data_IF_117775064980
#
_entry.id   IF_117775064980
#
_cell.length_a   1.000
_cell.length_b   1.000
_cell.length_c   1.000
_cell.angle_alpha   90.00
_cell.angle_beta   90.00
_cell.angle_gamma   90.00
#
_symmetry.space_group_name_H-M   'P 1'
#
loop_
_entity.id
_entity.type
_entity.pdbx_description
1 polymer ?
#
# COMPACT_ATOMS: atom_id res chain seq x y z
N UNK A 1 16.89 32.09 -31.17
CA UNK A 1 17.56 31.13 -30.96
C UNK A 1 17.88 30.19 -29.94
N UNK A 2 18.00 30.89 -29.14
CA UNK A 2 18.32 30.23 -28.10
C UNK A 2 16.65 29.82 -27.33
N UNK A 3 15.50 30.26 -27.35
CA UNK A 3 13.92 29.18 -27.09
C UNK A 3 14.21 27.94 -28.14
N UNK A 4 14.52 28.17 -29.45
CA UNK A 4 14.50 26.87 -30.25
C UNK A 4 15.65 25.83 -30.00
N UNK A 5 16.61 26.10 -29.11
CA UNK A 5 17.73 24.97 -28.48
C UNK A 5 17.01 24.38 -27.06
N UNK A 6 15.99 24.90 -26.75
CA UNK A 6 15.27 24.40 -25.39
C UNK A 6 14.38 23.53 -25.91
N UNK A 7 13.88 24.07 -26.93
CA UNK A 7 12.53 22.87 -27.18
C UNK A 7 13.15 21.61 -28.14
N UNK A 8 14.41 21.86 -28.93
CA UNK A 8 14.90 20.96 -28.83
C UNK A 8 15.62 19.60 -27.82
N UNK A 9 15.78 20.25 -27.14
CA UNK A 9 16.71 19.24 -25.80
C UNK A 9 15.21 18.75 -25.19
N UNK A 10 14.30 19.28 -25.22
CA UNK A 10 12.69 18.88 -24.47
C UNK A 10 12.55 17.59 -25.10
N UNK A 11 12.27 17.13 -26.49
CA UNK A 11 11.94 16.65 -27.65
C UNK A 11 12.65 15.62 -26.84
N UNK A 12 14.31 16.01 -27.12
CA UNK A 12 15.04 14.41 -27.22
C UNK A 12 14.68 13.75 -25.46
N UNK A 13 14.63 14.09 -24.44
CA UNK A 13 14.06 13.48 -23.35
C UNK A 13 12.63 13.11 -23.51
N UNK A 14 11.64 12.75 -24.07
CA UNK A 14 10.79 11.25 -24.82
C UNK A 14 10.94 10.38 -25.67
N UNK A 15 12.47 9.89 -25.24
CA UNK A 15 12.82 8.09 -25.69
C UNK A 15 12.04 7.27 -25.14
N UNK A 16 10.80 6.57 -25.73
CA UNK A 16 9.73 5.83 -24.88
C UNK A 16 10.89 4.61 -24.41
N UNK A 17 10.81 4.63 -23.09
CA UNK A 17 12.00 3.26 -22.27
C UNK A 17 10.98 2.70 -23.04
N UNK A 18 11.49 1.25 -24.10
CA UNK A 18 10.82 0.36 -24.24
C UNK A 18 10.75 -0.67 -23.41
N UNK A 19 9.32 -0.87 -23.10
CA UNK A 19 8.76 -2.26 -22.00
C UNK A 19 9.78 -3.29 -22.18
N UNK A 20 10.79 -3.71 -21.52
CA UNK A 20 12.06 -4.74 -21.34
C UNK A 20 10.91 -5.84 -20.64
N UNK A 21 9.89 -6.27 -21.81
CA UNK A 21 9.13 -7.74 -21.47
C UNK A 21 9.65 -8.71 -21.32
N UNK A 22 9.35 -9.06 -19.72
CA UNK A 22 10.46 -10.16 -19.78
C UNK A 22 10.17 -11.52 -20.35
N UNK A 23 11.32 -11.92 -20.67
CA UNK A 23 11.11 -13.70 -21.74
C UNK A 23 10.01 -14.37 -20.69
N UNK A 24 9.08 -14.09 -20.81
CA UNK A 24 8.19 -15.33 -19.91
C UNK A 24 8.62 -16.26 -21.17
N UNK A 25 8.71 -17.33 -20.45
CA UNK A 25 8.84 -18.70 -21.08
C UNK A 25 7.68 -19.22 -21.89
N UNK A 26 7.60 -19.66 -23.53
CA UNK A 26 6.79 -19.91 -24.45
C UNK A 26 5.89 -21.32 -23.80
N UNK A 27 5.38 -21.11 -22.67
CA UNK A 27 4.20 -21.95 -21.71
C UNK A 27 3.13 -22.32 -23.16
N UNK A 28 2.98 -23.07 -22.93
CA UNK A 28 1.34 -23.80 -23.98
C UNK A 28 0.19 -23.62 -23.19
N UNK A 29 -0.49 -22.91 -23.41
CA UNK A 29 -1.82 -22.84 -22.37
C UNK A 29 -2.88 -23.75 -23.19
N UNK A 30 -3.91 -23.72 -22.48
CA UNK A 30 -4.87 -24.68 -22.81
C UNK A 30 -6.19 -23.76 -23.64
N UNK A 31 -6.47 -22.61 -23.05
CA UNK A 31 -6.72 -21.66 -23.82
C UNK A 31 -6.81 -20.47 -22.93
N UNK A 32 -7.26 -19.44 -23.80
CA UNK A 32 -7.07 -18.08 -23.05
C UNK A 32 -7.72 -17.44 -21.83
N UNK A 33 -8.80 -18.51 -21.06
CA UNK A 33 -9.22 -18.34 -19.88
C UNK A 33 -8.06 -18.65 -18.73
N UNK A 34 -7.60 -20.36 -19.05
CA UNK A 34 -6.36 -20.14 -18.16
C UNK A 34 -5.42 -19.67 -18.14
N UNK A 35 -5.06 -18.64 -19.39
CA UNK A 35 -3.37 -17.73 -19.28
C UNK A 35 -3.73 -16.81 -18.91
N UNK A 36 -5.31 -15.81 -18.91
CA UNK A 36 -5.68 -15.03 -18.00
C UNK A 36 -5.33 -14.92 -16.60
N UNK A 37 -5.98 -16.37 -15.98
CA UNK A 37 -5.98 -16.50 -14.66
C UNK A 37 -4.30 -16.86 -14.27
N UNK A 38 -3.87 -17.09 -15.10
CA UNK A 38 -2.43 -17.68 -14.89
C UNK A 38 -1.40 -16.28 -14.88
N UNK A 39 -1.07 -15.27 -15.30
CA UNK A 39 -0.61 -14.39 -15.68
C UNK A 39 -1.41 -13.46 -14.28
N UNK A 40 -2.56 -13.13 -13.97
CA UNK A 40 -3.15 -12.40 -12.65
C UNK A 40 -2.49 -12.85 -11.37
N UNK A 41 -2.43 -14.54 -11.28
CA UNK A 41 -1.67 -15.34 -10.64
C UNK A 41 -0.29 -14.91 -9.95
N UNK A 42 0.35 -14.80 -11.21
CA UNK A 42 1.78 -14.80 -11.09
C UNK A 42 2.30 -13.21 -10.63
N UNK A 43 1.42 -12.50 -11.09
CA UNK A 43 1.45 -11.00 -10.68
C UNK A 43 1.18 -11.05 -9.17
N UNK A 44 0.37 -11.27 -8.73
CA UNK A 44 -0.07 -11.26 -7.44
C UNK A 44 0.98 -12.11 -6.58
N UNK A 45 1.00 -13.22 -6.85
CA UNK A 45 2.69 -13.49 -5.64
C UNK A 45 3.73 -13.13 -5.73
N UNK A 46 4.39 -12.76 -4.73
CA UNK A 46 6.01 -12.19 -4.58
C UNK A 46 6.98 -13.37 -4.84
N UNK A 47 7.92 -13.07 -4.99
CA UNK A 47 9.32 -14.00 -5.45
C UNK A 47 9.78 -14.26 -4.12
N UNK A 48 9.93 -15.31 -3.76
CA UNK A 48 10.46 -15.24 -2.17
C UNK A 48 11.78 -14.91 -1.49
N UNK A 49 13.00 -15.10 -2.96
CA UNK A 49 14.04 -14.67 -2.99
C UNK A 49 14.82 -13.52 -3.64
N UNK A 50 13.40 -12.53 -4.05
CA UNK A 50 13.86 -11.43 -4.50
C UNK A 50 13.50 -10.14 -3.62
N UNK A 51 14.27 -8.75 -3.50
CA UNK A 51 14.68 -8.48 -2.95
C UNK A 51 12.53 -7.31 -3.00
N UNK A 52 11.81 -7.37 -4.05
CA UNK A 52 10.82 -6.88 -3.97
C UNK A 52 9.95 -6.81 -5.51
N UNK A 53 10.18 -8.37 -5.98
CA UNK A 53 9.49 -7.98 -7.40
C UNK A 53 8.38 -9.58 -7.43
N UNK A 54 7.83 -9.43 -8.09
CA UNK A 54 6.46 -10.40 -8.35
C UNK A 54 6.70 -11.62 -9.18
N UNK A 55 6.48 -12.50 -9.38
CA UNK A 55 6.44 -13.89 -10.12
C UNK A 55 6.88 -13.54 -10.99
N UNK A 56 5.98 -12.79 -11.72
CA UNK A 56 5.98 -12.46 -13.36
C UNK A 56 7.42 -11.58 -13.45
N UNK A 57 7.73 -11.12 -12.93
CA UNK A 57 8.66 -9.87 -12.86
C UNK A 57 10.09 -10.54 -12.50
N UNK A 58 10.10 -11.42 -12.17
CA UNK A 58 11.30 -12.25 -11.80
C UNK A 58 11.64 -13.45 -12.43
N UNK A 59 13.28 -13.61 -13.26
CA UNK A 59 13.77 -14.42 -14.12
C UNK A 59 14.31 -15.13 -12.30
N UNK A 60 14.67 -14.90 -11.35
CA UNK A 60 15.00 -16.33 -10.62
C UNK A 60 14.78 -17.35 -10.61
N UNK A 61 15.70 -18.38 -10.63
CA UNK A 61 15.17 -19.77 -10.97
C UNK A 61 13.60 -20.24 -10.33
N UNK A 62 13.71 -19.75 -8.70
CA UNK A 62 12.65 -20.24 -7.88
C UNK A 62 11.47 -19.41 -8.59
N UNK A 63 11.37 -18.18 -9.23
CA UNK A 63 9.87 -17.78 -9.18
C UNK A 63 9.94 -18.40 -10.77
N UNK A 64 10.60 -19.00 -11.92
CA UNK A 64 10.48 -20.04 -12.88
C UNK A 64 9.84 -21.32 -12.59
N UNK A 65 10.44 -21.70 -11.41
CA UNK A 65 9.67 -23.10 -10.53
C UNK A 65 8.45 -22.75 -9.97
N UNK A 66 8.21 -21.67 -9.49
CA UNK A 66 7.27 -21.54 -8.90
C UNK A 66 5.69 -20.95 -9.96
N UNK A 67 6.01 -20.64 -11.04
CA UNK A 67 5.37 -20.32 -12.09
C UNK A 67 4.82 -21.24 -12.97
N UNK A 68 5.79 -22.59 -13.28
CA UNK A 68 5.11 -23.78 -13.50
C UNK A 68 4.50 -24.60 -12.47
N UNK A 69 4.89 -24.35 -11.13
CA UNK A 69 3.81 -25.09 -10.34
C UNK A 69 1.95 -24.35 -10.39
N UNK A 70 2.33 -23.01 -10.16
CA UNK A 70 1.26 -22.53 -10.43
C UNK A 70 0.33 -22.77 -11.53
N UNK A 71 1.12 -22.80 -13.05
CA UNK A 71 1.23 -23.01 -14.46
C UNK A 71 -0.21 -24.87 -14.45
N UNK A 72 0.70 -25.33 -13.39
CA UNK A 72 0.37 -26.87 -13.34
C UNK A 72 -0.95 -27.29 -12.58
N UNK A 73 -0.74 -26.19 -11.30
CA UNK A 73 -2.21 -26.24 -10.46
C UNK A 73 -3.22 -25.65 -10.86
N UNK A 74 -3.24 -25.01 -11.77
CA UNK A 74 -4.32 -24.42 -13.18
C UNK A 74 -4.87 -25.14 -14.20
N UNK A 75 -4.28 -26.01 -14.47
CA UNK A 75 -4.37 -27.02 -15.68
C UNK A 75 -4.83 -28.18 -14.60
N UNK A 76 -4.48 -28.30 -13.80
CA UNK A 76 -5.27 -29.48 -12.22
C UNK A 76 -6.71 -29.11 -12.18
N UNK A 77 -7.19 -27.88 -12.36
CA UNK A 77 -8.39 -27.22 -12.15
C UNK A 77 -8.76 -26.57 -11.04
N UNK A 78 -7.61 -26.03 -10.12
CA UNK A 78 -7.12 -25.70 -9.00
C UNK A 78 -8.19 -24.15 -9.17
N UNK A 79 -8.07 -23.90 -8.17
CA UNK A 79 -9.41 -22.27 -7.76
C UNK A 79 -8.04 -21.81 -7.16
N UNK A 80 -8.19 -20.62 -7.40
CA UNK A 80 -6.89 -19.05 -6.88
C UNK A 80 -6.98 -19.59 -5.54
N UNK A 81 -7.90 -19.62 -4.87
CA UNK A 81 -7.53 -19.51 -3.09
C UNK A 81 -6.74 -20.63 -3.26
N UNK A 82 -7.34 -22.22 -3.66
CA UNK A 82 -6.54 -23.23 -3.18
C UNK A 82 -5.14 -23.25 -3.76
N UNK A 83 -4.82 -22.67 -5.07
CA UNK A 83 -3.62 -22.32 -5.57
C UNK A 83 -2.48 -21.35 -4.63
N UNK A 84 -2.87 -20.31 -4.03
CA UNK A 84 -2.91 -19.47 -2.92
C UNK A 84 -2.34 -19.83 -1.64
N UNK A 85 -3.24 -21.37 -1.25
CA UNK A 85 -3.23 -21.69 -0.06
C UNK A 85 -2.26 -22.77 0.17
N UNK A 86 -1.73 -23.32 -0.97
CA UNK A 86 -0.60 -24.48 -1.60
C UNK A 86 0.46 -22.99 -1.62
N UNK A 87 1.00 -22.87 -1.85
CA UNK A 87 2.29 -21.64 -1.91
C UNK A 87 1.98 -21.21 -0.85
N UNK A 88 0.97 -20.45 -0.14
CA UNK A 88 0.92 -19.95 1.81
C UNK A 88 1.73 -21.30 2.69
N UNK A 89 0.94 -22.43 2.16
CA UNK A 89 1.56 -23.65 3.53
C UNK A 89 2.95 -23.71 3.23
N UNK A 90 3.68 -23.16 2.22
CA UNK A 90 4.92 -23.80 1.61
C UNK A 90 5.77 -22.74 1.93
N UNK A 91 5.93 -21.53 1.35
CA UNK A 91 6.63 -20.29 1.54
C UNK A 91 6.29 -18.99 2.51
N UNK A 92 4.83 -19.40 3.34
CA UNK A 92 4.37 -18.79 4.25
C UNK A 92 3.59 -17.36 3.98
N UNK A 93 3.67 -16.34 4.96
CA UNK A 93 2.95 -14.83 4.28
C UNK A 93 3.76 -14.49 3.64
N UNK A 94 4.55 -14.68 2.96
CA UNK A 94 6.23 -13.71 2.29
C UNK A 94 5.62 -13.64 1.21
N UNK A 95 4.77 -15.11 0.52
CA UNK A 95 4.34 -15.28 -0.88
C UNK A 95 3.37 -14.04 -1.46
N UNK A 96 2.80 -13.31 -0.63
CA UNK A 96 1.73 -13.13 -0.27
C UNK A 96 2.11 -11.46 -0.29
N UNK A 97 1.34 -10.09 -0.89
CA UNK A 97 1.50 -9.17 -1.48
C UNK A 97 0.52 -8.20 -0.11
N UNK A 98 -0.99 -8.83 0.07
CA UNK A 98 -1.71 -8.55 0.81
C UNK A 98 -1.94 -9.94 2.21
N UNK A 99 -1.41 -8.99 3.44
CA UNK A 99 -1.14 -10.15 4.62
C UNK A 99 -2.82 -10.67 4.74
N UNK A 100 -2.81 -11.86 4.38
CA UNK A 100 -3.89 -12.30 5.14
C UNK A 100 -4.75 -11.97 6.70
N UNK A 101 -5.92 -12.23 6.49
CA UNK A 101 -7.11 -11.82 7.96
C UNK A 101 -6.93 -12.47 8.49
N UNK A 102 -5.73 -12.67 9.70
CA UNK A 102 -5.78 -13.70 10.76
C UNK A 102 -5.36 -12.99 11.97
N UNK A 103 -5.86 -13.72 13.21
CA UNK A 103 -5.32 -12.90 14.25
C UNK A 103 -4.18 -12.21 14.67
N UNK A 104 -3.34 -12.51 13.93
CA UNK A 104 -2.49 -11.79 14.16
C UNK A 104 -1.55 -11.18 13.41
N UNK A 105 -2.53 -10.62 12.01
CA UNK A 105 -2.98 -9.34 11.45
C UNK A 105 -3.68 -8.27 11.73
N UNK A 106 -4.21 -8.62 12.75
CA UNK A 106 -5.63 -7.85 13.15
C UNK A 106 -5.08 -6.68 13.74
N UNK A 107 -4.22 -6.17 14.28
CA UNK A 107 -3.55 -5.42 14.91
C UNK A 107 -3.05 -4.70 13.66
N UNK A 108 -2.89 -4.75 12.73
CA UNK A 108 -2.36 -4.01 11.37
C UNK A 108 -3.60 -3.15 10.57
N UNK A 109 -5.11 -4.07 10.62
CA UNK A 109 -6.20 -3.80 9.82
C UNK A 109 -6.59 -2.58 10.93
N UNK A 110 -6.96 -3.02 11.80
CA UNK A 110 -7.65 -2.18 13.05
C UNK A 110 -6.49 -1.16 13.64
N UNK A 111 -5.49 -1.30 13.58
CA UNK A 111 -5.14 -0.43 14.29
C UNK A 111 -5.23 0.98 13.87
N UNK A 112 -5.08 1.51 12.65
CA UNK A 112 -5.13 2.58 11.86
C UNK A 112 -6.40 3.20 12.11
N UNK A 113 -7.64 2.17 12.07
CA UNK A 113 -9.08 2.72 12.83
C UNK A 113 -9.23 2.85 14.21
N UNK A 114 -8.92 2.25 14.98
CA UNK A 114 -8.42 2.47 16.44
C UNK A 114 -7.72 3.63 17.00
N UNK A 115 -6.41 3.92 16.23
CA UNK A 115 -6.09 5.33 16.57
C UNK A 115 -6.68 6.58 15.97
N UNK A 116 -7.32 6.22 14.73
CA UNK A 116 -8.38 7.66 14.05
C UNK A 116 -9.84 8.00 15.32
N UNK A 117 -10.16 7.09 15.94
CA UNK A 117 -11.06 6.92 16.86
C UNK A 117 -10.90 7.65 17.90
N UNK A 118 -9.67 7.33 18.73
CA UNK A 118 -9.22 8.02 19.79
C UNK A 118 -8.42 9.30 19.15
N UNK A 119 -7.92 9.58 18.62
CA UNK A 119 -7.68 11.16 17.82
C UNK A 119 -8.67 12.00 17.68
N UNK A 120 -9.88 11.39 17.60
CA UNK A 120 -11.42 12.38 17.17
C UNK A 120 -11.93 12.68 18.52
N UNK A 121 -11.83 11.24 19.28
CA UNK A 121 -11.84 11.46 20.88
C UNK A 121 -11.16 12.90 21.65
N UNK A 122 -9.93 12.75 21.55
CA UNK A 122 -9.22 13.46 22.10
C UNK A 122 -9.72 14.82 21.44
N UNK A 123 -9.58 15.23 20.05
CA UNK A 123 -9.90 16.61 19.40
C UNK A 123 -11.68 16.83 20.07
N UNK A 124 -12.23 16.03 20.01
CA UNK A 124 -13.41 16.47 20.49
C UNK A 124 -13.90 16.94 22.16
N UNK A 125 -12.45 15.90 22.76
CA UNK A 125 -12.49 16.38 24.30
C UNK A 125 -11.67 17.50 24.96
N UNK A 126 -10.97 17.71 23.80
CA UNK A 126 -9.99 18.79 24.05
C UNK A 126 -10.93 20.30 23.42
N UNK A 127 -11.61 20.29 22.45
CA UNK A 127 -12.51 21.07 21.86
C UNK A 127 -13.55 21.92 22.83
N UNK A 128 -14.61 20.52 23.58
CA UNK A 128 -15.12 21.13 24.36
C UNK A 128 -14.43 21.70 25.55
N UNK A 129 -13.26 21.20 26.22
CA UNK A 129 -12.65 22.37 27.66
C UNK A 129 -12.49 23.32 26.74
N UNK A 130 -11.90 23.61 25.42
CA UNK A 130 -11.36 24.99 25.17
C UNK A 130 -12.97 26.01 25.46
N UNK A 131 -14.23 25.16 24.56
CA UNK A 131 -15.44 26.12 24.37
C UNK A 131 -15.89 26.45 25.83
N UNK A 132 -15.34 25.64 26.96
CA UNK A 132 -15.59 25.95 28.41
C UNK A 132 -14.96 27.11 29.03
N UNK A 133 -13.58 27.13 29.03
CA UNK A 133 -12.94 28.42 29.12
C UNK A 133 -12.69 29.78 28.47
N UNK A 134 -13.36 30.06 27.71
CA UNK A 134 -14.12 31.10 26.73
C UNK A 134 -15.01 31.72 27.29
N UNK A 135 -15.65 30.47 28.33
CA UNK A 135 -16.94 31.27 28.78
C UNK A 135 -16.76 31.70 30.16
N UNK A 136 -15.47 31.69 31.22
CA UNK A 136 -14.94 31.93 32.37
C UNK A 136 -15.10 33.61 31.97
N UNK A 137 -15.99 34.34 31.98
CA UNK A 137 -15.88 36.04 32.13
C UNK A 137 -15.12 36.06 33.61
N UNK A 138 -13.63 36.93 32.84
CA UNK A 138 -13.24 37.73 33.91
C UNK A 138 -14.00 38.06 34.91
N UNK A 139 -13.55 37.39 36.34
CA UNK A 139 -14.56 38.11 37.62
C UNK A 139 -14.05 39.59 37.87
N UNK A 140 -15.09 40.07 38.62
CA UNK A 140 -15.32 41.78 38.42
C UNK A 140 -13.50 41.99 39.00
N UNK A 141 -12.75 41.17 40.29
CA UNK A 141 -11.85 41.53 41.07
C UNK A 141 -10.80 41.07 39.83
N UNK A 142 -10.84 40.31 38.52
CA UNK A 142 -10.19 39.97 37.89
C UNK A 142 -9.87 41.78 36.71
N UNK A 143 -11.54 41.73 36.61
CA UNK A 143 -11.41 42.85 35.74
C UNK A 143 -10.67 44.31 36.09
N UNK A 144 -11.09 44.68 37.59
CA UNK A 144 -10.73 45.41 38.80
C UNK A 144 -8.69 45.59 38.84
N UNK A 145 -8.17 44.27 38.96
CA UNK A 145 -7.17 44.42 38.91
C UNK A 145 -6.42 44.35 37.58
N UNK A 146 -6.64 44.15 36.42
CA UNK A 146 -6.18 44.64 34.82
C UNK A 146 -6.64 45.96 34.90
N UNK A 147 -7.51 46.77 35.68
CA UNK A 147 -7.52 48.20 34.92
C UNK A 147 -7.05 49.46 36.14
N UNK A 148 -6.82 48.59 37.26
CA UNK A 148 -5.31 49.07 37.61
C UNK A 148 -3.95 48.95 37.38
N UNK A 149 -3.91 47.92 36.50
CA UNK A 149 -2.50 47.87 35.89
C UNK A 149 -2.25 48.84 34.73
N UNK A 150 -3.17 48.96 34.08
CA UNK A 150 -3.47 49.94 32.95
C UNK A 150 -3.35 51.05 33.33
N UNK A 151 -3.91 51.99 34.11
CA UNK A 151 -3.80 52.87 34.97
C UNK A 151 -2.38 53.94 35.91
N UNK A 152 -1.85 52.43 35.55
CA UNK A 152 -0.43 52.87 36.53
C UNK A 152 0.37 53.54 35.48
N UNK A 153 0.76 55.28 35.44
CA UNK A 153 1.59 55.84 34.38
C UNK A 153 3.32 55.06 34.86
#
# INVERSE_FOLDING_TARGET
MRVLKVLGLFVLLTVPVGQVIPAIEAQAFPNDGVKARYYDLIAEFRCPQCLNTNLAGSDAMIAQDLRKTSLRLLIEGKTDAEIETYLYDRYGDFILYEPRLTPRTWLLWLGPLGLGILGLWIWLSLGWKRKRSDGKTLSEDEQRRVQRLLERP
#
